data_IF_131975565532
#
_entry.id   IF_131975565532
#
_cell.length_a   1.000
_cell.length_b   1.000
_cell.length_c   1.000
_cell.angle_alpha   90.00
_cell.angle_beta   90.00
_cell.angle_gamma   90.00
#
_symmetry.space_group_name_H-M   'P 1'
#
loop_
_entity.id
_entity.type
_entity.pdbx_description
1 polymer ?
#
# COMPACT_ATOMS: atom_id res chain seq x y z
N UNK A 1 12.86 -21.03 -1.43
CA UNK A 1 12.73 -20.09 -0.62
C UNK A 1 11.36 -19.27 -1.15
N UNK A 2 10.50 -19.28 -0.48
CA UNK A 2 9.12 -18.79 -0.86
C UNK A 2 8.75 -17.39 0.01
N UNK A 3 9.30 -16.33 -1.18
CA UNK A 3 8.41 -15.51 -1.58
C UNK A 3 7.70 -14.64 -0.81
N UNK A 4 8.33 -14.14 0.33
CA UNK A 4 7.73 -13.00 1.38
C UNK A 4 7.17 -11.96 0.77
N UNK A 5 7.66 -11.53 -0.54
CA UNK A 5 7.01 -10.30 -0.90
C UNK A 5 5.36 -10.49 -1.19
N UNK A 6 5.23 -12.19 -1.79
CA UNK A 6 3.69 -11.96 -2.14
C UNK A 6 2.77 -12.01 -1.22
N UNK A 7 3.55 -12.46 0.03
CA UNK A 7 2.46 -12.33 1.26
C UNK A 7 2.21 -10.72 1.85
N UNK A 8 3.48 -9.71 1.53
CA UNK A 8 3.23 -8.42 1.47
C UNK A 8 1.98 -7.99 0.89
N UNK A 9 2.16 -8.22 -0.66
CA UNK A 9 1.58 -7.92 -1.66
C UNK A 9 0.00 -8.30 -1.24
N UNK A 10 -0.35 -9.61 -0.95
CA UNK A 10 -1.76 -9.88 -0.81
C UNK A 10 -2.03 -8.79 0.23
N UNK A 11 -1.24 -8.77 1.43
CA UNK A 11 -2.18 -7.99 2.80
C UNK A 11 -2.36 -6.58 2.37
N UNK A 12 -1.28 -6.09 1.69
CA UNK A 12 -1.65 -5.14 1.05
C UNK A 12 -3.10 -4.89 0.10
N UNK A 13 -3.28 -5.80 -0.72
CA UNK A 13 -4.32 -6.05 -1.28
C UNK A 13 -5.50 -6.39 -0.74
N UNK A 14 -5.37 -6.93 0.25
CA UNK A 14 -6.63 -7.85 0.73
C UNK A 14 -6.92 -6.06 2.23
N UNK A 15 -6.48 -5.70 2.50
CA UNK A 15 -7.14 -4.41 2.80
C UNK A 15 -7.58 -3.20 2.11
N UNK A 16 -6.89 -3.19 0.82
CA UNK A 16 -7.24 -2.45 0.14
C UNK A 16 -8.60 -2.49 -0.58
N UNK A 17 -8.73 -4.36 -1.15
CA UNK A 17 -10.00 -4.87 -0.94
C UNK A 17 -11.48 -5.04 -0.10
N UNK A 18 -10.93 -4.65 1.43
CA UNK A 18 -12.00 -4.31 1.67
C UNK A 18 -12.23 -3.24 2.08
N UNK A 19 -12.26 -1.93 1.13
CA UNK A 19 -12.46 -0.70 1.31
C UNK A 19 -11.47 0.18 1.90
N UNK A 20 -10.33 -0.49 2.44
CA UNK A 20 -9.47 0.27 3.22
C UNK A 20 -8.78 0.84 2.29
N UNK A 21 -7.71 2.22 2.94
CA UNK A 21 -7.17 2.61 2.60
C UNK A 21 -5.81 2.76 3.31
N UNK A 22 -4.42 3.12 2.94
CA UNK A 22 -3.47 3.00 3.89
C UNK A 22 -1.99 4.16 3.30
N UNK A 23 -1.93 4.49 4.03
CA UNK A 23 -0.52 5.20 4.10
C UNK A 23 0.76 5.10 4.30
N UNK A 24 2.00 5.68 4.00
CA UNK A 24 3.56 4.86 4.19
C UNK A 24 3.54 4.66 5.25
N UNK A 25 3.23 5.42 6.58
CA UNK A 25 3.44 5.01 7.74
C UNK A 25 2.47 3.88 8.43
N UNK A 26 1.48 4.22 8.02
CA UNK A 26 0.30 2.86 8.24
C UNK A 26 1.18 1.51 8.00
N UNK A 27 1.11 0.97 6.53
CA UNK A 27 2.43 0.34 6.60
C UNK A 27 3.18 -0.09 6.96
N UNK A 28 4.55 1.15 7.37
CA UNK A 28 5.07 0.27 8.52
C UNK A 28 5.15 0.05 9.88
N UNK A 29 3.74 1.18 9.97
CA UNK A 29 3.15 0.51 11.47
C UNK A 29 2.30 -0.98 12.05
N UNK A 30 1.39 -0.60 10.90
CA UNK A 30 0.20 -2.10 11.29
C UNK A 30 1.21 -3.67 10.68
N UNK A 31 1.76 -3.19 8.61
CA UNK A 31 2.18 -4.05 8.69
C UNK A 31 3.61 -4.51 8.34
N UNK A 32 4.70 -3.72 8.92
CA UNK A 32 6.06 -3.73 9.08
C UNK A 32 6.28 -3.54 7.46
N UNK A 33 5.85 -2.91 6.58
CA UNK A 33 6.17 -2.88 5.47
C UNK A 33 6.78 -1.35 5.23
N UNK A 34 8.10 -1.95 5.04
CA UNK A 34 8.95 -0.64 4.54
C UNK A 34 9.08 -0.24 3.37
N UNK A 35 8.91 -1.28 2.28
CA UNK A 35 9.00 -0.75 0.79
C UNK A 35 7.41 -0.95 0.20
N UNK A 36 6.69 -0.01 1.07
CA UNK A 36 5.41 -0.25 0.21
C UNK A 36 4.76 0.50 -1.34
N UNK A 37 5.80 1.26 -1.88
CA UNK A 37 5.83 2.03 -2.89
C UNK A 37 6.41 0.44 -3.94
N UNK A 38 7.77 -0.35 -3.59
CA UNK A 38 7.81 -1.15 -4.53
C UNK A 38 6.40 -2.52 -4.43
N UNK A 39 5.82 -2.68 -3.43
CA UNK A 39 4.61 -3.62 -3.46
C UNK A 39 3.36 -2.96 -4.50
N UNK A 40 3.63 -1.63 -4.38
CA UNK A 40 2.30 -1.04 -5.27
C UNK A 40 2.93 -1.20 -6.70
N UNK A 41 4.14 -0.74 -6.79
CA UNK A 41 4.53 -1.15 -8.39
C UNK A 41 4.25 -2.58 -8.84
N UNK A 42 4.45 -3.75 -7.96
CA UNK A 42 4.22 -5.30 -7.88
C UNK A 42 2.88 -5.25 -8.19
N UNK A 43 1.84 -4.92 -7.99
CA UNK A 43 0.72 -4.89 -7.99
C UNK A 43 0.19 -4.16 -9.20
N UNK A 44 0.83 -3.16 -9.58
CA UNK A 44 0.54 -2.19 -10.62
C UNK A 44 1.05 -3.12 -11.97
N UNK A 45 2.01 -3.73 -11.72
CA UNK A 45 2.33 -5.01 -12.86
C UNK A 45 2.04 -6.46 -12.81
N UNK A 46 0.78 -6.64 -11.93
CA UNK A 46 -0.11 -7.86 -11.79
C UNK A 46 -1.04 -7.46 -12.42
N UNK A 47 -1.70 -6.47 -12.71
CA UNK A 47 -3.02 -5.67 -13.47
C UNK A 47 -3.78 -4.87 -12.35
N UNK A 48 -3.51 -4.70 -11.63
CA UNK A 48 -4.43 -3.86 -9.99
C UNK A 48 -4.27 -2.17 -10.16
N UNK A 49 -5.18 -1.88 -10.62
CA UNK A 49 -5.41 -0.33 -10.29
C UNK A 49 -5.36 0.07 -8.91
N UNK A 50 -3.82 0.93 -9.01
CA UNK A 50 -3.80 1.30 -7.20
C UNK A 50 -4.17 3.20 -7.38
N UNK A 51 -4.99 3.55 -6.65
CA UNK A 51 -5.48 5.03 -6.51
C UNK A 51 -4.46 5.94 -5.81
N UNK A 52 -3.26 7.04 -5.70
CA UNK A 52 -2.77 7.16 -5.01
C UNK A 52 -3.14 8.49 -5.11
N UNK A 53 -3.53 9.25 -3.88
CA UNK A 53 -4.06 10.95 -3.65
C UNK A 53 -2.98 11.13 -2.08
N UNK A 54 -3.18 12.60 -2.25
CA UNK A 54 -1.79 13.56 -1.67
C UNK A 54 -2.76 14.01 -0.43
N UNK A 55 -2.84 14.03 0.56
CA UNK A 55 -3.21 14.30 2.03
C UNK A 55 -2.41 15.13 2.49
N UNK A 56 -3.18 16.13 2.91
CA UNK A 56 -2.10 16.85 4.34
C UNK A 56 -2.61 17.04 5.36
N UNK A 57 -2.27 16.82 6.74
CA UNK A 57 -2.71 16.83 7.81
C UNK A 57 -1.64 17.34 8.50
N UNK A 58 -1.83 18.10 9.67
CA UNK A 58 -0.87 18.59 10.91
C UNK A 58 0.47 19.07 10.34
N UNK A 59 0.06 19.93 9.07
CA UNK A 59 1.25 20.75 8.32
C UNK A 59 1.69 20.06 7.92
N UNK A 60 2.12 18.29 7.68
CA UNK A 60 2.83 17.46 6.90
C UNK A 60 1.65 16.63 5.57
N UNK A 61 2.25 16.59 4.72
CA UNK A 61 2.03 16.26 2.81
C UNK A 61 2.33 14.57 3.00
N UNK A 62 1.52 13.81 2.95
CA UNK A 62 1.28 12.26 3.02
C UNK A 62 0.91 11.78 1.42
N UNK A 63 1.34 10.44 1.17
CA UNK A 63 0.49 9.84 0.24
C UNK A 63 -0.33 8.60 0.49
N UNK A 64 -1.76 8.76 0.47
CA UNK A 64 -2.38 7.63 0.48
C UNK A 64 -2.68 6.88 -0.99
N UNK A 65 -2.95 5.26 -0.46
CA UNK A 65 -3.19 4.32 -1.44
C UNK A 65 -4.46 4.17 -1.25
N UNK A 66 -5.31 3.70 -2.09
CA UNK A 66 -6.81 3.37 -1.89
C UNK A 66 -6.82 2.21 -3.82
N UNK A 67 -8.05 1.08 -3.35
CA UNK A 67 -8.08 0.62 -4.77
C UNK A 67 -8.81 1.95 -5.34
N UNK A 68 -7.90 1.85 -7.41
CA UNK A 68 -9.14 2.80 -8.05
C UNK A 68 -9.74 2.15 -8.39
#
# INVERSE_FOLDING_TARGET
>A
MMSENLSQCNMILNLLQSGGSLTSYEAYTKLNITQLGARIKELESRGYVIGRTWETSNNKRYKRYFLG
#
